data_IF_331328288772
#
_entry.id   IF_331328288772
#
_cell.length_a   1.000
_cell.length_b   1.000
_cell.length_c   1.000
_cell.angle_alpha   90.00
_cell.angle_beta   90.00
_cell.angle_gamma   90.00
#
_symmetry.space_group_name_H-M   'P 1'
#
loop_
_entity.id
_entity.type
_entity.pdbx_description
1 polymer ?
#
# COMPACT_ATOMS: atom_id res chain seq x y z
N UNK A 1 3.49 27.65 -16.35
CA UNK A 1 4.61 27.13 -16.26
C UNK A 1 5.33 26.36 -16.76
N UNK A 2 6.65 26.67 -17.57
CA UNK A 2 7.64 25.74 -18.15
C UNK A 2 8.08 24.99 -17.45
N UNK A 3 8.27 23.49 -18.17
CA UNK A 3 9.39 22.59 -17.30
C UNK A 3 10.57 23.45 -16.85
N UNK A 4 10.94 24.03 -17.46
CA UNK A 4 12.51 25.18 -16.81
C UNK A 4 12.58 25.70 -15.61
N UNK A 5 11.44 26.17 -15.54
CA UNK A 5 11.01 27.11 -13.67
C UNK A 5 11.26 26.11 -13.18
N UNK A 6 10.82 24.98 -13.00
CA UNK A 6 10.29 23.72 -12.13
C UNK A 6 11.82 23.14 -11.90
N UNK A 7 12.21 22.65 -12.83
CA UNK A 7 13.90 22.13 -13.15
C UNK A 7 14.96 23.23 -12.18
N UNK A 8 14.68 24.53 -11.91
CA UNK A 8 15.60 25.30 -10.77
C UNK A 8 15.20 25.37 -10.09
N UNK A 9 14.48 24.62 -8.98
CA UNK A 9 13.80 24.27 -7.58
C UNK A 9 14.95 23.77 -7.25
N UNK A 10 15.80 23.55 -5.87
CA UNK A 10 16.43 23.04 -5.38
C UNK A 10 15.86 21.42 -4.96
N UNK A 11 14.83 21.19 -4.46
CA UNK A 11 14.17 20.19 -4.00
C UNK A 11 13.71 18.71 -5.08
N UNK A 12 13.38 19.25 -6.16
CA UNK A 12 13.15 18.62 -7.49
C UNK A 12 14.34 18.41 -8.75
N UNK A 13 14.68 17.31 -9.01
CA UNK A 13 15.39 16.82 -10.32
C UNK A 13 14.26 15.98 -11.43
N UNK A 14 15.44 16.43 -12.84
CA UNK A 14 14.81 15.51 -13.74
C UNK A 14 13.22 15.68 -13.86
N UNK A 15 12.60 16.39 -13.66
CA UNK A 15 11.10 16.68 -14.00
C UNK A 15 10.66 16.70 -15.74
N UNK A 16 9.88 15.94 -16.12
CA UNK A 16 9.54 16.06 -17.32
C UNK A 16 8.26 16.00 -17.81
N UNK A 17 7.41 16.67 -18.64
CA UNK A 17 6.24 16.05 -19.07
C UNK A 17 6.32 15.76 -20.52
N UNK A 18 5.32 14.69 -20.66
CA UNK A 18 4.85 13.72 -22.23
C UNK A 18 4.31 15.05 -23.28
N UNK A 19 3.31 15.86 -22.29
CA UNK A 19 2.37 16.89 -22.56
C UNK A 19 3.33 18.13 -23.61
N UNK A 20 3.63 17.75 -25.19
CA UNK A 20 4.19 19.03 -26.10
C UNK A 20 3.00 19.67 -26.42
N UNK A 21 2.98 21.25 -26.84
CA UNK A 21 2.02 22.01 -27.76
C UNK A 21 2.98 21.92 -28.64
N UNK A 22 3.86 22.32 -28.89
CA UNK A 22 4.75 22.71 -30.70
C UNK A 22 5.17 21.55 -31.39
N UNK A 23 4.24 20.46 -31.52
CA UNK A 23 4.25 19.43 -32.43
C UNK A 23 4.00 19.91 -33.91
N UNK A 24 4.91 19.78 -34.59
CA UNK A 24 4.29 20.14 -36.32
C UNK A 24 3.46 18.82 -36.54
N UNK A 25 2.26 19.53 -37.38
CA UNK A 25 1.54 18.38 -37.62
C UNK A 25 0.75 18.64 -38.98
N UNK A 26 0.68 18.01 -39.37
CA UNK A 26 0.12 17.96 -41.08
C UNK A 26 -1.62 17.95 -40.76
N UNK A 27 -2.56 19.50 -40.92
CA UNK A 27 -3.73 19.02 -41.12
C UNK A 27 -4.22 19.49 -42.43
N UNK A 28 -5.20 18.36 -42.92
CA UNK A 28 -6.00 18.20 -43.40
C UNK A 28 -7.06 18.82 -43.62
N UNK A 29 -7.43 19.89 -44.46
CA UNK A 29 -8.84 20.40 -44.42
C UNK A 29 -9.41 19.63 -45.67
N UNK A 30 -10.66 18.63 -45.21
CA UNK A 30 -11.46 18.34 -46.28
C UNK A 30 -12.76 18.88 -46.91
N UNK A 31 -12.79 19.59 -47.81
CA UNK A 31 -13.55 20.13 -48.86
C UNK A 31 -14.32 19.23 -49.17
N UNK A 32 -15.75 19.21 -48.21
CA UNK A 32 -16.79 18.01 -48.61
C UNK A 32 -17.59 18.09 -49.78
N UNK A 33 -17.93 19.63 -50.20
CA UNK A 33 -18.69 20.00 -51.54
C UNK A 33 -17.36 19.57 -52.48
N UNK A 34 -16.66 19.58 -52.42
CA UNK A 34 -15.67 19.30 -53.72
C UNK A 34 -15.65 17.81 -53.65
N UNK A 35 -15.51 16.90 -52.71
CA UNK A 35 -16.02 15.76 -52.70
C UNK A 35 -17.07 15.21 -53.49
N UNK A 36 -18.02 15.67 -53.09
CA UNK A 36 -19.85 15.10 -53.39
C UNK A 36 -19.50 15.71 -55.20
N UNK A 37 -18.92 16.64 -55.29
CA UNK A 37 -18.57 17.27 -56.97
C UNK A 37 -17.78 16.70 -57.93
N UNK A 38 -16.82 15.68 -57.41
CA UNK A 38 -16.05 14.98 -57.49
C UNK A 38 -16.51 13.05 -57.50
N UNK A 39 -17.35 13.15 -57.04
CA UNK A 39 -17.89 12.05 -56.73
C UNK A 39 -17.11 11.18 -56.12
N UNK A 40 -16.18 11.16 -54.64
CA UNK A 40 -15.24 11.05 -54.13
C UNK A 40 -16.34 10.91 -52.64
N UNK A 41 -15.78 9.74 -52.33
CA UNK A 41 -16.57 9.38 -50.87
C UNK A 41 -15.05 9.95 -49.84
N UNK A 42 -16.11 10.46 -48.90
CA UNK A 42 -15.11 10.86 -47.34
C UNK A 42 -14.50 10.09 -46.92
N UNK A 43 -15.23 8.71 -46.40
CA UNK A 43 -14.13 7.67 -46.32
C UNK A 43 -13.02 7.20 -47.15
N UNK A 44 -13.23 6.91 -48.00
CA UNK A 44 -12.23 6.77 -49.08
C UNK A 44 -10.72 7.76 -49.47
N UNK A 45 -11.18 9.37 -48.91
CA UNK A 45 -9.77 10.41 -48.83
C UNK A 45 -9.41 9.87 -47.56
N UNK A 46 -10.33 9.61 -46.44
CA UNK A 46 -9.51 9.39 -45.05
C UNK A 46 -8.40 7.98 -45.06
N UNK A 47 -8.92 6.96 -45.78
CA UNK A 47 -8.55 5.85 -45.86
C UNK A 47 -7.09 5.62 -46.69
N UNK A 48 -7.43 6.59 -47.69
CA UNK A 48 -5.96 6.79 -48.69
C UNK A 48 -5.02 8.04 -48.07
N UNK A 49 -6.06 8.43 -46.52
CA UNK A 49 -4.40 8.98 -46.32
C UNK A 49 -3.95 8.48 -45.15
N UNK A 50 -4.96 7.85 -44.34
CA UNK A 50 -4.73 6.71 -43.84
C UNK A 50 -3.46 5.66 -44.10
N UNK A 51 -3.68 5.08 -45.34
CA UNK A 51 -3.04 3.97 -45.99
C UNK A 51 -1.43 4.31 -46.65
N UNK A 52 -1.43 5.83 -47.12
CA UNK A 52 -0.16 6.47 -47.72
C UNK A 52 0.15 7.10 -46.20
N UNK A 53 -0.12 7.85 -45.33
CA UNK A 53 0.73 8.52 -44.58
C UNK A 53 0.81 8.53 -42.91
N UNK A 54 -0.13 7.54 -42.59
CA UNK A 54 -0.59 6.87 -41.07
C UNK A 54 0.11 5.73 -41.39
N UNK A 55 -0.19 5.03 -42.43
CA UNK A 55 0.04 3.61 -42.51
C UNK A 55 -1.40 2.75 -41.92
N UNK A 56 -1.21 1.85 -42.48
CA UNK A 56 -2.56 0.63 -43.13
C UNK A 56 -2.37 -0.21 -41.83
N UNK A 57 -2.21 -1.34 -41.08
CA UNK A 57 -2.29 -2.53 -40.61
C UNK A 57 -3.46 -3.57 -41.89
N UNK A 58 -2.83 -4.48 -42.33
CA UNK A 58 -3.86 -5.22 -43.47
C UNK A 58 -4.10 -6.35 -43.01
N UNK A 59 -3.28 -7.12 -42.25
CA UNK A 59 -3.25 -8.82 -41.84
C UNK A 59 -1.68 -8.94 -40.86
N UNK A 60 -2.15 -10.49 -40.29
CA UNK A 60 -0.87 -10.88 -39.61
C UNK A 60 -0.34 -12.07 -40.97
N UNK A 61 0.59 -12.25 -39.93
CA UNK A 61 1.01 -13.73 -40.65
C UNK A 61 1.99 -14.83 -39.51
N UNK A 62 2.33 -15.76 -39.90
CA UNK A 62 2.56 -16.51 -38.62
C UNK A 62 4.11 -16.89 -39.52
N UNK A 63 5.57 -16.89 -38.75
CA UNK A 63 6.55 -17.75 -39.48
C UNK A 63 7.35 -17.25 -38.30
N UNK A 64 8.22 -18.30 -37.96
CA UNK A 64 9.98 -18.42 -36.91
C UNK A 64 9.24 -18.53 -35.96
N UNK A 65 7.72 -19.09 -35.78
CA UNK A 65 7.29 -18.99 -34.27
C UNK A 65 6.75 -17.47 -33.62
N UNK A 66 6.64 -16.49 -34.53
CA UNK A 66 6.34 -15.65 -33.99
C UNK A 66 5.22 -15.16 -34.97
N UNK A 67 4.37 -13.92 -34.53
CA UNK A 67 3.50 -13.31 -35.41
C UNK A 67 3.54 -11.72 -35.94
N UNK A 68 3.99 -11.38 -37.11
CA UNK A 68 4.03 -10.75 -37.86
C UNK A 68 3.29 -9.93 -38.39
N UNK A 69 3.31 -8.54 -38.17
CA UNK A 69 2.15 -7.77 -38.76
C UNK A 69 2.58 -6.99 -40.22
N UNK A 70 1.42 -7.12 -41.37
CA UNK A 70 1.72 -6.68 -42.68
C UNK A 70 1.38 -5.28 -42.58
N UNK A 71 2.04 -4.00 -42.87
CA UNK A 71 1.67 -2.78 -42.92
C UNK A 71 1.72 -1.98 -44.19
N UNK A 72 1.26 -1.51 -44.54
CA UNK A 72 0.83 -0.36 -45.89
C UNK A 72 1.07 0.88 -45.85
N UNK A 73 2.35 1.18 -46.00
CA UNK A 73 2.72 2.58 -46.53
C UNK A 73 2.82 3.35 -47.87
N UNK A 74 2.58 4.58 -47.83
CA UNK A 74 3.48 5.07 -49.20
C UNK A 74 4.88 5.07 -48.68
N UNK A 75 6.23 4.93 -49.87
CA UNK A 75 7.30 5.06 -49.73
C UNK A 75 7.55 6.40 -49.54
N UNK A 76 9.21 6.63 -48.85
CA UNK A 76 9.11 7.94 -48.23
C UNK A 76 9.59 9.28 -49.31
N UNK A 77 9.76 8.45 -50.66
CA UNK A 77 9.92 9.55 -51.79
C UNK A 77 8.47 10.18 -52.29
N UNK A 78 6.90 9.48 -52.23
CA UNK A 78 6.09 9.91 -51.76
C UNK A 78 5.15 10.82 -50.82
N UNK A 79 5.90 11.05 -49.67
CA UNK A 79 5.09 11.47 -48.74
C UNK A 79 6.68 12.56 -47.88
N UNK A 80 7.38 12.83 -48.38
CA UNK A 80 8.65 13.63 -47.90
C UNK A 80 7.82 14.91 -48.08
N UNK A 81 7.42 15.94 -48.71
CA UNK A 81 7.16 17.19 -49.21
C UNK A 81 5.70 16.90 -49.55
N UNK A 82 5.21 18.38 -49.08
CA UNK A 82 3.54 18.98 -48.98
C UNK A 82 3.06 18.52 -50.27
N UNK A 83 3.78 18.55 -51.36
CA UNK A 83 3.80 18.83 -52.52
C UNK A 83 3.08 17.10 -53.01
N UNK A 84 3.89 16.28 -52.39
CA UNK A 84 3.92 14.82 -52.97
C UNK A 84 2.01 14.58 -52.36
N UNK A 85 2.07 15.17 -51.22
CA UNK A 85 0.99 14.46 -50.33
C UNK A 85 -0.58 14.89 -51.16
N UNK A 86 -0.76 16.25 -52.01
CA UNK A 86 -1.42 16.82 -52.69
C UNK A 86 -1.43 15.81 -54.20
N UNK A 87 -0.51 15.05 -54.69
CA UNK A 87 -0.67 14.06 -55.82
C UNK A 87 -1.10 13.40 -55.38
N UNK A 88 -1.56 12.50 -54.26
CA UNK A 88 -1.52 11.16 -53.52
C UNK A 88 -2.82 11.43 -54.38
N UNK A 89 -3.62 9.78 -54.68
CA UNK A 89 -4.81 9.60 -55.38
C UNK A 89 -6.09 9.24 -54.57
N UNK A 90 -7.58 9.47 -54.87
CA UNK A 90 -8.43 8.56 -54.48
C UNK A 90 -9.21 8.15 -55.21
N UNK A 91 -10.18 6.84 -55.32
CA UNK A 91 -11.05 6.63 -56.69
C UNK A 91 -11.93 7.27 -56.05
N UNK A 92 -13.14 7.73 -57.12
CA UNK A 92 -14.26 8.14 -56.94
C UNK A 92 -15.10 7.16 -57.44
N UNK A 93 -16.60 7.46 -57.57
CA UNK A 93 -17.32 6.39 -57.49
C UNK A 93 -17.47 5.77 -59.07
N UNK A 94 -16.74 6.13 -60.13
CA UNK A 94 -16.92 6.25 -61.22
C UNK A 94 -15.46 5.39 -61.72
N UNK A 95 -14.62 4.99 -60.64
CA UNK A 95 -13.25 4.44 -60.72
C UNK A 95 -12.41 5.22 -61.18
N UNK A 96 -12.52 6.53 -61.71
CA UNK A 96 -11.52 7.16 -62.02
C UNK A 96 -10.49 8.04 -60.83
N UNK A 97 -9.24 8.35 -60.88
CA UNK A 97 -8.08 8.32 -59.94
C UNK A 97 -8.51 10.53 -59.76
N UNK A 98 -9.16 10.88 -58.10
CA UNK A 98 -8.57 12.26 -58.24
C UNK A 98 -7.63 12.78 -57.62
N UNK A 99 -6.92 13.03 -57.69
CA UNK A 99 -6.08 14.12 -56.89
C UNK A 99 -6.46 14.93 -55.65
N UNK A 100 -5.67 14.22 -54.35
CA UNK A 100 -6.14 14.52 -53.27
C UNK A 100 -5.98 16.10 -53.08
N UNK A 101 -5.22 17.06 -53.52
CA UNK A 101 -5.46 18.13 -53.82
C UNK A 101 -6.19 18.85 -53.99
N UNK A 102 -7.03 18.54 -54.81
CA UNK A 102 -8.50 18.82 -55.58
C UNK A 102 -9.88 18.77 -54.69
N UNK A 103 -9.43 18.19 -53.53
CA UNK A 103 -10.66 17.99 -52.88
C UNK A 103 -10.11 18.31 -50.90
N UNK A 104 -9.13 18.32 -50.79
CA UNK A 104 -8.46 18.89 -49.28
C UNK A 104 -7.18 20.03 -49.88
N UNK A 105 -6.98 20.50 -48.76
CA UNK A 105 -6.01 21.72 -48.26
C UNK A 105 -5.19 21.01 -47.58
N UNK A 106 -3.67 20.72 -47.71
CA UNK A 106 -2.98 20.45 -46.64
C UNK A 106 -1.86 21.96 -46.06
N UNK A 107 -1.89 22.04 -44.80
CA UNK A 107 -1.28 23.02 -44.36
C UNK A 107 0.03 22.78 -42.49
N UNK A 108 1.09 22.88 -42.70
CA UNK A 108 1.42 22.64 -41.73
C UNK A 108 1.17 23.32 -39.98
N UNK A 109 0.83 23.15 -39.18
CA UNK A 109 -0.16 23.71 -38.05
C UNK A 109 0.91 22.98 -36.51
N UNK A 110 1.21 24.16 -35.85
CA UNK A 110 1.67 23.22 -33.95
C UNK A 110 0.46 23.04 -33.36
N UNK A 111 0.69 21.91 -32.93
CA UNK A 111 -0.53 21.09 -32.15
C UNK A 111 0.00 20.18 -31.02
N UNK A 112 -0.95 20.11 -30.19
CA UNK A 112 -0.32 18.74 -29.40
C UNK A 112 -0.72 17.43 -29.61
N UNK A 113 1.04 16.83 -29.43
CA UNK A 113 0.31 15.20 -30.50
C UNK A 113 -0.11 14.03 -29.17
N UNK A 114 -0.60 14.46 -27.90
CA UNK A 114 -1.04 13.78 -27.34
C UNK A 114 -1.91 14.86 -26.72
N UNK A 115 -3.52 14.13 -26.12
CA UNK A 115 -4.47 15.45 -25.28
C UNK A 115 -4.72 14.41 -24.10
N UNK A 116 -3.95 14.35 -23.43
CA UNK A 116 -4.30 13.36 -22.43
C UNK A 116 -5.77 14.64 -21.53
N UNK A 117 -6.33 13.44 -20.62
CA UNK A 117 -7.59 14.10 -20.01
C UNK A 117 -7.39 12.99 -18.71
N UNK A 118 -7.74 13.77 -17.32
CA UNK A 118 -7.59 13.41 -16.24
C UNK A 118 -9.19 14.15 -15.70
N UNK A 119 -10.08 12.80 -15.09
CA UNK A 119 -11.04 13.08 -14.31
C UNK A 119 -12.18 13.70 -15.61
N UNK A 120 -11.80 13.65 -16.86
CA UNK A 120 -12.51 14.50 -18.23
C UNK A 120 -11.77 15.60 -18.41
N UNK A 121 -10.93 16.10 -18.05
CA UNK A 121 -10.63 17.57 -17.98
C UNK A 121 -9.19 17.25 -17.95
N UNK A 122 -8.90 18.53 -19.29
CA UNK A 122 -7.54 18.55 -20.24
C UNK A 122 -6.51 18.53 -19.00
N UNK A 123 -5.32 18.14 -19.39
CA UNK A 123 -4.44 17.27 -18.35
C UNK A 123 -2.87 17.68 -18.98
N UNK A 124 -2.18 17.94 -18.11
CA UNK A 124 -0.71 17.54 -18.55
C UNK A 124 0.30 17.00 -17.10
N UNK A 125 0.69 15.92 -17.20
CA UNK A 125 1.22 15.13 -16.11
C UNK A 125 2.43 15.56 -16.48
N UNK A 126 3.29 16.11 -14.90
CA UNK A 126 4.41 16.53 -15.18
C UNK A 126 4.66 15.07 -13.70
N UNK A 127 5.91 14.60 -14.25
CA UNK A 127 6.92 13.78 -13.25
C UNK A 127 8.55 13.83 -13.01
N UNK A 128 8.86 13.82 -11.67
CA UNK A 128 9.97 13.60 -11.66
C UNK A 128 10.55 13.04 -10.36
N UNK A 129 11.61 13.56 -10.05
CA UNK A 129 12.08 12.74 -8.62
C UNK A 129 12.38 13.99 -7.86
N UNK A 130 12.37 13.54 -6.36
CA UNK A 130 13.39 14.64 -5.40
C UNK A 130 14.59 14.68 -5.14
N UNK A 131 15.44 15.46 -5.41
CA UNK A 131 16.72 15.60 -5.44
C UNK A 131 17.48 15.39 -4.19
N UNK A 132 18.57 14.10 -4.15
CA UNK A 132 19.22 13.75 -3.12
C UNK A 132 19.53 14.99 -1.56
N UNK A 133 19.07 14.79 -0.69
CA UNK A 133 19.20 15.74 0.99
C UNK A 133 17.50 16.66 0.62
N UNK A 134 16.60 16.23 -0.24
CA UNK A 134 15.10 16.93 0.28
C UNK A 134 14.56 15.88 0.68
N UNK A 135 13.41 15.85 1.02
CA UNK A 135 12.37 15.09 1.35
C UNK A 135 11.20 14.89 0.50
N UNK A 136 10.29 13.89 0.40
CA UNK A 136 9.19 14.10 -0.87
C UNK A 136 8.02 15.00 0.11
N UNK A 137 7.99 14.94 1.31
CA UNK A 137 7.10 16.22 1.86
C UNK A 137 7.08 17.39 1.71
N UNK A 138 8.93 18.37 1.64
CA UNK A 138 9.70 19.18 1.19
C UNK A 138 8.85 19.66 -0.67
N UNK A 139 9.25 18.48 -1.35
CA UNK A 139 9.12 18.45 -2.79
C UNK A 139 7.49 18.90 -3.01
N UNK A 140 6.97 17.86 -2.59
CA UNK A 140 5.27 18.04 -2.43
C UNK A 140 4.78 20.01 -2.11
N UNK A 141 5.09 20.32 -0.76
CA UNK A 141 4.49 21.72 -0.05
C UNK A 141 5.37 22.70 -1.25
N UNK A 142 6.82 22.59 -1.91
CA UNK A 142 6.94 23.47 -2.72
C UNK A 142 6.10 23.17 -3.92
N UNK A 143 5.83 22.45 -4.93
CA UNK A 143 4.79 22.20 -5.57
C UNK A 143 3.41 22.88 -5.74
N UNK A 144 2.96 22.70 -4.52
CA UNK A 144 1.56 23.23 -3.87
C UNK A 144 2.14 24.83 -3.83
N UNK A 145 2.96 25.57 -3.71
CA UNK A 145 2.84 26.79 -3.20
C UNK A 145 3.40 27.17 -4.86
N UNK A 146 4.50 26.88 -5.58
CA UNK A 146 4.40 27.24 -6.97
C UNK A 146 3.24 26.99 -8.03
N UNK A 147 2.11 25.93 -7.75
CA UNK A 147 1.72 25.70 -8.68
C UNK A 147 0.45 26.63 -7.87
N UNK A 148 0.09 27.34 -6.55
CA UNK A 148 -0.72 28.50 -6.28
C UNK A 148 -0.16 29.91 -6.72
N UNK A 149 1.19 30.20 -7.22
CA UNK A 149 1.69 30.96 -7.55
C UNK A 149 1.54 31.59 -8.73
N UNK A 150 1.55 30.42 -9.71
CA UNK A 150 1.83 30.35 -10.87
C UNK A 150 0.80 30.16 -11.93
N UNK A 151 -0.41 29.38 -11.66
CA UNK A 151 -1.49 29.33 -12.46
C UNK A 151 -2.27 29.93 -12.33
N UNK A 152 -2.50 30.12 -13.56
CA UNK A 152 -3.64 30.96 -13.49
C UNK A 152 -5.02 30.58 -12.66
N UNK A 153 -5.96 31.37 -12.31
CA UNK A 153 -7.36 30.74 -11.58
C UNK A 153 -8.21 29.91 -12.76
N UNK A 154 -7.67 29.36 -13.72
CA UNK A 154 -8.67 28.74 -14.55
C UNK A 154 -7.82 26.90 -14.62
N UNK A 155 -6.58 26.78 -14.00
CA UNK A 155 -6.16 25.57 -13.54
C UNK A 155 -5.78 25.37 -12.34
N UNK A 156 -5.37 24.11 -12.13
CA UNK A 156 -5.48 23.73 -10.64
C UNK A 156 -4.35 22.67 -10.88
N UNK A 157 -3.20 22.01 -9.65
CA UNK A 157 -2.52 20.78 -9.71
C UNK A 157 -3.28 19.91 -9.30
N UNK A 158 -3.27 18.88 -9.66
CA UNK A 158 -4.09 17.74 -8.05
C UNK A 158 -2.42 16.65 -8.41
N UNK A 159 -2.46 16.09 -7.23
CA UNK A 159 -2.05 14.52 -6.66
C UNK A 159 -2.39 13.48 -7.49
N UNK A 160 -1.59 12.39 -8.13
CA UNK A 160 -2.00 11.15 -8.72
C UNK A 160 -1.29 10.23 -8.02
N UNK A 161 -1.73 8.79 -8.03
CA UNK A 161 -0.54 7.57 -7.55
C UNK A 161 -0.45 7.98 -6.06
N UNK A 162 0.55 7.63 -6.26
CA UNK A 162 1.49 7.31 -4.96
C UNK A 162 1.48 8.59 -3.75
N UNK A 163 1.61 9.67 -4.68
CA UNK A 163 1.56 11.15 -3.84
C UNK A 163 0.13 11.08 -2.94
N UNK A 164 -0.69 11.18 -4.10
CA UNK A 164 -2.33 11.30 -3.79
C UNK A 164 -2.57 10.14 -2.70
N UNK A 165 -2.02 8.82 -2.74
CA UNK A 165 -2.25 7.94 -1.89
C UNK A 165 -1.80 8.56 -0.04
N UNK A 166 -0.55 9.20 -0.45
CA UNK A 166 0.45 9.62 1.11
C UNK A 166 -0.57 10.75 1.89
N UNK A 167 -1.17 11.71 0.55
CA UNK A 167 -1.54 13.08 0.98
C UNK A 167 -2.99 12.58 1.87
N UNK A 168 -3.48 11.71 0.96
CA UNK A 168 -4.88 11.02 1.91
C UNK A 168 -4.73 10.26 3.47
N UNK A 169 -3.37 9.79 3.48
CA UNK A 169 -3.09 8.46 4.30
C UNK A 169 -2.61 9.33 5.19
N UNK A 170 -2.09 10.63 5.68
CA UNK A 170 -1.59 10.91 6.47
C UNK A 170 -2.04 11.24 7.78
N UNK A 171 -3.22 11.67 7.83
CA UNK A 171 -4.48 11.47 9.21
C UNK A 171 -4.63 10.39 9.65
N UNK A 172 -4.89 9.11 8.41
CA UNK A 172 -5.30 8.00 8.58
C UNK A 172 -4.23 6.84 9.30
N UNK A 173 -2.76 7.12 9.05
CA UNK A 173 -1.68 5.95 9.70
C UNK A 173 -1.84 6.32 11.30
N UNK A 174 -1.80 7.52 11.82
CA UNK A 174 -1.89 7.86 12.86
C UNK A 174 -2.87 7.11 13.97
N UNK A 175 -4.48 7.46 13.16
CA UNK A 175 -5.30 6.78 13.70
C UNK A 175 -5.49 4.96 14.03
N UNK A 176 -4.83 4.65 12.86
CA UNK A 176 -4.81 3.04 12.84
C UNK A 176 -3.78 2.61 13.39
N UNK A 177 -2.32 3.82 13.97
CA UNK A 177 -1.27 3.21 15.01
C UNK A 177 -2.35 3.07 16.43
N UNK A 178 -2.86 4.14 16.62
CA UNK A 178 -3.17 4.06 18.15
C UNK A 178 -4.57 3.05 17.77
N UNK A 179 -5.21 2.75 17.19
CA UNK A 179 -6.02 1.73 17.26
C UNK A 179 -5.92 0.20 17.31
N UNK A 180 -4.30 -0.16 16.73
CA UNK A 180 -3.78 -1.40 16.49
C UNK A 180 -2.85 -1.35 18.18
N UNK A 181 -2.35 -0.30 18.60
CA UNK A 181 -1.97 -0.67 19.74
C UNK A 181 -3.31 -1.04 20.76
N UNK A 182 -4.46 -0.37 20.53
CA UNK A 182 -5.69 -0.58 21.73
C UNK A 182 -5.84 -1.69 21.24
N UNK A 183 -6.08 -2.52 19.88
CA UNK A 183 -6.12 -3.70 20.01
C UNK A 183 -5.08 -4.85 20.43
N UNK A 184 -4.16 -4.54 20.19
CA UNK A 184 -2.98 -5.64 20.78
C UNK A 184 -3.34 -5.67 22.38
N UNK A 185 -3.57 -4.30 23.16
CA UNK A 185 -4.10 -4.39 24.66
C UNK A 185 -5.06 -4.95 24.83
N UNK A 186 -6.45 -5.21 24.07
CA UNK A 186 -7.30 -5.50 24.55
C UNK A 186 -7.65 -7.23 23.85
N UNK A 187 -6.34 -7.59 23.38
CA UNK A 187 -6.25 -8.97 23.24
C UNK A 187 -4.89 -9.74 24.23
N UNK A 188 -4.03 -8.99 24.52
CA UNK A 188 -3.04 -9.06 25.75
C UNK A 188 -4.11 -9.27 27.31
N UNK A 189 -5.21 -8.39 27.23
CA UNK A 189 -6.50 -8.46 28.31
C UNK A 189 -6.72 -9.48 28.49
N UNK A 190 -7.08 -10.20 27.52
CA UNK A 190 -8.22 -11.48 26.87
C UNK A 190 -7.66 -12.34 27.51
N UNK A 191 -5.90 -12.64 26.85
CA UNK A 191 -5.24 -13.72 27.12
C UNK A 191 -4.87 -13.52 28.28
N UNK A 192 -4.39 -12.86 29.08
CA UNK A 192 -3.74 -12.87 30.72
C UNK A 192 -4.85 -12.70 31.60
N UNK A 193 -6.11 -12.82 31.18
CA UNK A 193 -7.27 -12.34 32.38
C UNK A 193 -6.98 -11.07 33.42
N UNK A 194 -6.24 -10.48 33.16
CA UNK A 194 -5.55 -9.47 33.99
C UNK A 194 -5.42 -7.72 32.97
N UNK A 195 -5.71 -6.60 33.69
CA UNK A 195 -5.75 -5.34 33.12
C UNK A 195 -4.12 -4.92 32.95
N UNK A 196 -3.47 -5.23 33.97
CA UNK A 196 -2.23 -4.56 34.55
C UNK A 196 -0.76 -5.45 33.96
N UNK A 197 -1.32 -6.61 33.28
CA UNK A 197 0.18 -7.10 32.30
C UNK A 197 0.06 -6.69 30.67
N UNK A 198 -0.98 -6.53 30.61
CA UNK A 198 -1.01 -6.10 29.34
C UNK A 198 -0.16 -4.69 28.98
N UNK A 199 -0.02 -3.87 29.62
CA UNK A 199 0.37 -2.67 29.98
C UNK A 199 1.73 -2.78 30.14
N UNK A 200 2.36 -3.33 30.97
CA UNK A 200 3.66 -3.76 30.72
C UNK A 200 4.10 -3.82 29.53
N UNK A 201 3.70 -5.02 29.29
CA UNK A 201 3.92 -5.17 27.72
C UNK A 201 3.99 -4.02 26.43
N UNK A 202 2.87 -2.93 26.80
CA UNK A 202 2.99 -2.39 25.60
C UNK A 202 3.93 -0.79 25.57
N UNK A 203 4.11 -0.94 27.15
CA UNK A 203 5.15 0.31 27.80
C UNK A 203 6.06 0.89 27.17
N UNK A 204 6.93 -1.05 26.49
CA UNK A 204 8.03 -0.80 25.91
C UNK A 204 7.63 -0.01 24.13
N UNK A 205 6.46 -0.27 23.79
CA UNK A 205 6.18 0.43 22.20
C UNK A 205 6.54 1.62 22.27
N UNK A 206 6.67 2.59 22.90
CA UNK A 206 7.09 4.15 22.78
C UNK A 206 8.84 3.42 22.19
N UNK A 207 9.04 3.27 22.97
CA UNK A 207 10.39 3.58 22.63
C UNK A 207 11.04 2.25 21.83
N UNK A 208 10.35 1.46 20.84
CA UNK A 208 10.27 0.90 19.90
C UNK A 208 10.01 1.86 19.16
N UNK A 209 8.87 2.98 18.74
CA UNK A 209 8.60 3.96 17.77
C UNK A 209 10.08 5.20 18.02
N UNK A 210 10.71 5.97 19.31
CA UNK A 210 11.08 6.35 18.96
C UNK A 210 12.30 6.08 18.37
N UNK A 211 13.08 4.88 18.47
CA UNK A 211 14.78 4.27 18.27
C UNK A 211 13.81 4.18 16.51
N UNK A 212 12.75 3.76 16.19
CA UNK A 212 12.47 4.05 14.67
C UNK A 212 12.56 5.25 14.09
N UNK A 213 12.08 6.30 14.50
CA UNK A 213 11.91 7.43 14.27
C UNK A 213 13.69 8.51 14.33
N UNK A 214 13.93 7.96 15.19
CA UNK A 214 15.63 8.41 15.38
C UNK A 214 16.18 7.53 13.79
N UNK A 215 16.28 6.28 13.75
CA UNK A 215 16.62 5.74 12.38
C UNK A 215 15.90 6.43 10.99
N UNK A 216 15.17 6.73 11.38
CA UNK A 216 14.42 7.57 9.93
C UNK A 216 15.38 8.59 9.73
N UNK A 217 14.73 9.58 10.60
CA UNK A 217 15.69 10.77 11.05
C UNK A 217 17.57 10.93 10.42
N UNK A 218 18.08 9.70 11.20
CA UNK A 218 19.60 9.53 10.86
C UNK A 218 19.75 9.30 9.30
N UNK A 219 18.87 8.26 8.76
CA UNK A 219 18.67 7.97 7.25
C UNK A 219 18.56 9.43 6.55
N UNK A 220 17.92 10.48 6.87
CA UNK A 220 17.49 11.24 6.16
C UNK A 220 16.29 10.82 5.22
N UNK A 221 15.24 10.57 5.73
CA UNK A 221 14.10 9.57 5.08
C UNK A 221 12.63 10.68 5.80
N UNK A 222 11.83 10.65 4.87
CA UNK A 222 10.24 11.33 5.78
C UNK A 222 9.24 10.13 6.65
N UNK A 223 8.58 10.53 7.36
CA UNK A 223 8.05 9.40 7.73
C UNK A 223 6.76 9.47 6.60
N UNK A 224 6.56 8.66 5.72
CA UNK A 224 5.87 8.40 5.07
C UNK A 224 4.78 7.61 5.56
N UNK A 225 3.78 6.57 4.81
CA UNK A 225 2.79 5.55 4.60
C UNK A 225 3.67 4.60 5.18
N UNK A 226 4.71 4.05 4.40
CA UNK A 226 5.97 2.70 4.44
C UNK A 226 6.25 3.11 6.00
N UNK A 227 6.56 4.00 6.84
CA UNK A 227 7.06 4.26 7.89
C UNK A 227 5.82 3.88 8.79
N UNK A 228 4.90 4.27 8.49
CA UNK A 228 3.93 4.24 9.45
C UNK A 228 3.18 2.72 9.52
N UNK A 229 3.00 1.62 8.45
CA UNK A 229 3.14 0.41 8.25
C UNK A 229 4.13 -0.29 8.53
N UNK A 230 5.60 0.28 9.21
CA UNK A 230 7.02 -0.08 9.53
C UNK A 230 6.44 0.48 11.28
N UNK A 231 5.70 1.11 11.60
CA UNK A 231 5.18 1.20 13.09
C UNK A 231 4.58 0.50 13.59
N UNK A 232 3.14 -0.17 13.12
CA UNK A 232 2.38 -0.93 13.20
C UNK A 232 2.63 -2.62 13.10
N UNK A 233 4.07 -2.80 12.08
CA UNK A 233 5.06 -3.95 12.40
C UNK A 233 5.64 -4.20 13.29
N UNK A 234 5.85 -3.19 13.74
CA UNK A 234 7.03 -2.87 14.93
C UNK A 234 6.18 -3.40 16.09
N UNK A 235 5.04 -2.66 16.48
CA UNK A 235 3.78 -3.28 17.79
C UNK A 235 4.14 -4.52 17.91
N UNK A 236 3.59 -5.71 16.71
CA UNK A 236 3.53 -6.60 17.22
C UNK A 236 4.97 -7.37 17.39
N UNK A 237 6.38 -7.08 17.08
CA UNK A 237 7.43 -7.15 17.06
C UNK A 237 7.84 -7.23 18.49
N UNK A 238 7.74 -6.03 18.94
CA UNK A 238 8.63 -5.50 20.49
C UNK A 238 7.17 -6.04 21.44
N UNK A 239 5.75 -6.40 21.42
CA UNK A 239 5.32 -6.80 22.35
C UNK A 239 5.83 -8.34 22.21
N UNK A 240 6.17 -8.87 21.36
CA UNK A 240 6.72 -10.57 20.84
C UNK A 240 7.30 -11.10 22.08
N UNK A 241 8.64 -10.17 21.92
CA UNK A 241 9.80 -10.25 22.94
C UNK A 241 9.40 -9.81 24.35
N UNK A 242 8.28 -8.54 24.89
CA UNK A 242 7.92 -8.49 26.05
C UNK A 242 7.27 -9.81 26.59
N UNK A 243 6.07 -9.82 25.97
CA UNK A 243 5.37 -11.61 26.18
C UNK A 243 5.93 -12.64 26.99
N UNK A 244 7.38 -12.94 26.49
CA UNK A 244 7.91 -14.07 26.30
C UNK A 244 8.43 -13.76 27.99
N UNK A 245 9.14 -12.58 28.16
CA UNK A 245 9.37 -12.25 29.52
C UNK A 245 8.69 -12.03 30.67
N UNK A 246 7.41 -11.75 30.28
CA UNK A 246 6.21 -11.33 30.77
C UNK A 246 5.51 -12.59 31.48
N UNK A 247 4.72 -13.11 30.58
CA UNK A 247 4.26 -14.73 31.03
C UNK A 247 5.71 -15.61 31.56
N UNK A 248 6.74 -15.80 31.13
CA UNK A 248 7.44 -16.53 32.21
C UNK A 248 7.61 -15.90 33.83
N UNK A 249 7.45 -14.55 33.95
CA UNK A 249 7.72 -14.01 35.23
C UNK A 249 6.71 -14.00 35.97
N UNK A 250 5.23 -14.31 35.60
CA UNK A 250 3.85 -14.53 35.68
C UNK A 250 3.93 -16.01 36.34
N UNK A 251 4.42 -16.74 35.34
CA UNK A 251 4.41 -18.45 35.89
C UNK A 251 5.37 -18.62 37.20
N UNK A 252 6.52 -18.37 37.23
CA UNK A 252 7.02 -17.91 38.08
C UNK A 252 6.72 -17.52 39.73
N UNK A 253 5.88 -16.03 39.59
CA UNK A 253 4.93 -15.71 40.70
C UNK A 253 3.72 -16.37 40.75
N UNK A 254 3.01 -17.43 40.10
CA UNK A 254 2.00 -18.47 40.37
C UNK A 254 2.70 -19.70 41.05
N UNK A 255 3.92 -19.90 40.91
CA UNK A 255 4.71 -20.98 41.31
C UNK A 255 4.71 -20.51 43.04
N UNK A 256 4.57 -19.50 43.31
CA UNK A 256 5.35 -18.39 45.03
C UNK A 256 6.81 -18.01 44.97
N UNK A 257 7.40 -17.58 43.85
CA UNK A 257 8.95 -17.30 43.87
C UNK A 257 8.77 -15.93 43.96
N UNK A 258 9.86 -15.01 44.80
CA UNK A 258 9.44 -13.47 45.04
C UNK A 258 9.66 -12.69 43.83
N UNK A 259 8.86 -11.39 43.82
CA UNK A 259 8.77 -10.69 42.53
C UNK A 259 10.23 -10.23 41.89
N UNK A 260 11.60 -10.33 42.51
CA UNK A 260 12.58 -9.89 42.03
C UNK A 260 13.39 -11.11 41.44
N UNK A 261 13.39 -12.50 42.08
CA UNK A 261 13.89 -13.44 41.95
C UNK A 261 12.77 -14.23 40.31
N UNK A 262 11.22 -13.92 40.67
CA UNK A 262 10.76 -14.71 39.63
C UNK A 262 11.11 -13.98 38.14
N UNK A 263 11.65 -12.48 37.62
CA UNK A 263 11.37 -11.68 37.15
C UNK A 263 12.91 -11.84 36.68
N UNK A 264 14.16 -11.61 37.39
CA UNK A 264 15.34 -12.27 37.04
C UNK A 264 15.69 -13.71 36.47
N UNK A 265 14.95 -14.46 36.89
CA UNK A 265 14.88 -16.07 36.37
C UNK A 265 14.89 -16.10 35.67
N UNK A 266 13.01 -15.37 34.61
CA UNK A 266 12.65 -15.17 33.38
C UNK A 266 13.59 -14.40 32.61
N UNK A 267 14.20 -13.61 32.76
CA UNK A 267 14.81 -13.04 31.82
C UNK A 267 16.02 -13.79 31.53
N UNK A 268 17.27 -14.33 32.87
CA UNK A 268 17.96 -15.28 32.20
C UNK A 268 17.73 -16.56 31.26
N UNK A 269 16.60 -17.41 31.11
CA UNK A 269 15.73 -18.38 30.49
C UNK A 269 15.51 -17.68 29.29
N UNK A 270 15.20 -16.73 29.25
CA UNK A 270 13.86 -16.05 28.31
C UNK A 270 15.40 -15.38 26.99
N UNK A 271 16.62 -14.88 28.08
CA UNK A 271 17.30 -13.55 27.19
C UNK A 271 17.91 -14.83 25.70
N UNK A 272 18.21 -15.61 25.70
CA UNK A 272 19.15 -16.05 24.33
C UNK A 272 18.21 -16.74 23.67
N UNK A 273 16.94 -17.19 23.67
CA UNK A 273 16.07 -17.14 22.86
C UNK A 273 15.41 -15.44 22.12
N UNK A 274 15.08 -14.51 22.84
CA UNK A 274 14.91 -13.48 22.58
C UNK A 274 15.88 -12.75 21.11
N UNK A 275 17.25 -12.73 21.96
CA UNK A 275 18.65 -12.40 20.85
C UNK A 275 18.26 -13.08 19.89
N UNK A 276 18.21 -14.22 19.60
CA UNK A 276 18.62 -15.18 18.40
C UNK A 276 17.39 -14.71 17.51
N UNK A 277 16.05 -14.58 17.98
CA UNK A 277 14.59 -14.03 17.20
C UNK A 277 14.95 -12.62 16.74
N UNK A 278 15.33 -12.04 17.56
CA UNK A 278 15.86 -10.35 16.87
C UNK A 278 17.11 -10.25 16.21
N UNK A 279 18.24 -10.85 15.97
CA UNK A 279 19.28 -10.99 15.25
C UNK A 279 18.75 -11.63 14.24
N UNK A 280 18.24 -12.71 14.04
CA UNK A 280 17.10 -13.85 12.63
C UNK A 280 16.35 -11.99 12.48
N UNK A 281 15.76 -11.28 12.87
CA UNK A 281 14.39 -10.66 12.49
C UNK A 281 15.46 -9.46 11.37
N UNK A 282 16.54 -8.82 12.36
CA UNK A 282 17.40 -7.71 12.04
C UNK A 282 18.10 -8.06 10.41
N UNK A 283 19.49 -9.04 10.62
CA UNK A 283 19.59 -9.58 9.57
C UNK A 283 18.57 -9.75 8.57
N UNK A 284 17.24 -10.46 8.76
CA UNK A 284 16.32 -10.37 7.63
C UNK A 284 16.02 -9.24 6.95
N UNK A 285 16.31 -8.12 7.93
CA UNK A 285 15.58 -6.97 7.21
C UNK A 285 16.48 -6.47 6.46
N UNK A 286 17.75 -6.37 6.97
CA UNK A 286 18.83 -5.32 6.12
C UNK A 286 18.96 -5.18 4.71
N UNK A 287 18.45 -6.47 3.72
CA UNK A 287 18.55 -6.60 2.80
C UNK A 287 17.57 -5.51 1.56
N UNK A 288 16.42 -5.08 3.17
CA UNK A 288 15.77 -3.97 2.85
C UNK A 288 16.00 -2.65 2.71
N UNK A 289 16.96 -2.47 3.91
CA UNK A 289 17.66 -1.23 4.12
C UNK A 289 18.58 -1.15 3.10
N UNK A 290 19.60 -1.86 2.44
CA UNK A 290 20.22 -1.77 1.20
C UNK A 290 19.72 -1.72 -0.60
N UNK A 291 18.08 -1.63 -0.31
CA UNK A 291 17.73 -1.83 -1.40
C UNK A 291 18.20 -1.30 -2.80
N UNK A 292 18.64 -1.65 -3.97
CA UNK A 292 18.16 -0.31 -5.17
C UNK A 292 17.77 -1.23 -6.35
N UNK A 293 17.38 0.02 -7.03
CA UNK A 293 16.41 0.18 -8.39
C UNK A 293 15.34 0.04 -8.18
N UNK A 294 14.43 -0.30 -9.02
CA UNK A 294 13.33 0.25 -9.58
C UNK A 294 12.12 -0.13 -7.82
N UNK A 295 11.21 0.54 -7.24
CA UNK A 295 10.70 0.53 -6.18
C UNK A 295 11.66 0.27 -4.62
N UNK A 296 12.90 0.88 -4.92
CA UNK A 296 14.27 0.71 -3.70
C UNK A 296 13.40 1.53 -2.64
N UNK A 297 13.19 3.28 -3.02
CA UNK A 297 12.71 3.91 -2.15
C UNK A 297 11.59 3.08 -1.00
N UNK A 298 10.56 3.23 -1.73
CA UNK A 298 9.41 2.26 -0.26
C UNK A 298 10.12 1.16 0.42
N UNK A 299 10.79 0.55 -0.28
CA UNK A 299 11.59 -0.86 0.78
C UNK A 299 12.85 -0.27 1.50
N UNK A 300 13.70 0.74 0.92
CA UNK A 300 14.16 1.09 2.31
C UNK A 300 13.73 1.94 3.15
N UNK A 301 12.45 3.18 3.18
CA UNK A 301 11.90 3.77 3.84
C UNK A 301 11.44 2.65 4.93
N UNK A 302 10.46 1.34 4.75
CA UNK A 302 10.27 0.60 5.19
C UNK A 302 11.11 -0.55 6.25
N UNK A 303 12.42 -0.56 5.14
CA UNK A 303 13.22 -1.57 6.22
C UNK A 303 14.06 -0.71 7.08
N UNK A 304 14.38 0.76 6.90
CA UNK A 304 15.07 1.50 7.91
C UNK A 304 14.06 1.85 9.15
N UNK A 305 13.20 2.09 9.22
CA UNK A 305 12.03 2.26 10.01
C UNK A 305 12.31 0.71 11.33
N UNK A 306 12.11 -0.51 10.34
CA UNK A 306 11.45 -1.47 10.89
C UNK A 306 13.16 -1.89 11.86
N UNK A 307 13.89 -2.30 10.76
CA UNK A 307 15.39 -2.73 11.56
C UNK A 307 15.91 -1.45 12.45
N UNK A 308 15.77 0.02 12.73
CA UNK A 308 16.29 1.15 14.11
C UNK A 308 15.49 0.77 15.08
N UNK A 309 14.24 0.99 14.91
CA UNK A 309 13.16 -0.19 15.55
C UNK A 309 13.55 -0.94 16.30
N UNK A 310 13.57 -2.32 15.73
CA UNK A 310 14.41 -3.73 16.51
C UNK A 310 15.57 -3.65 16.85
N UNK A 311 16.47 -2.72 16.16
CA UNK A 311 17.73 -2.70 17.15
C UNK A 311 17.08 -1.75 18.74
N UNK A 312 16.19 -0.99 18.67
CA UNK A 312 15.73 -0.15 20.29
C UNK A 312 15.05 -1.21 20.81
N UNK A 313 14.26 -1.97 20.56
CA UNK A 313 13.65 -3.13 20.96
C UNK A 313 14.46 -4.20 21.68
N UNK A 314 15.52 -4.61 21.19
CA UNK A 314 16.05 -5.86 21.43
C UNK A 314 17.46 -4.83 22.88
N UNK A 315 17.48 -3.88 22.25
CA UNK A 315 18.88 -2.92 23.78
C UNK A 315 18.05 -2.80 24.62
N UNK A 316 16.66 -1.79 24.40
CA UNK A 316 16.62 -1.23 25.48
C UNK A 316 14.72 -2.14 26.28
N UNK A 317 14.28 -3.18 25.29
CA UNK A 317 13.30 -3.68 25.29
C UNK A 317 13.46 -4.69 26.55
N UNK A 318 14.88 -5.49 25.86
CA UNK A 318 15.75 -6.19 27.19
C UNK A 318 15.52 -6.36 28.38
N UNK A 319 16.07 -4.69 28.98
CA UNK A 319 16.18 -4.05 30.21
C UNK A 319 14.58 -3.89 30.76
N UNK A 320 14.19 -2.75 29.42
CA UNK A 320 12.79 -1.73 30.12
C UNK A 320 11.97 -2.94 30.79
N UNK A 321 11.46 -4.06 29.82
CA UNK A 321 10.27 -5.01 30.07
C UNK A 321 10.38 -5.34 31.62
N UNK A 322 11.64 -6.01 32.34
CA UNK A 322 11.93 -6.42 33.20
C UNK A 322 11.20 -5.60 34.30
N UNK A 323 12.04 -4.29 34.21
CA UNK A 323 11.45 -3.27 35.19
C UNK A 323 9.86 -2.87 35.04
N UNK A 324 9.39 -2.45 33.92
CA UNK A 324 7.52 -2.66 33.78
C UNK A 324 6.87 -3.67 34.55
N UNK A 325 7.53 -4.54 34.11
CA UNK A 325 6.36 -5.85 34.67
C UNK A 325 6.77 -5.90 36.83
N UNK A 326 8.10 -5.37 36.51
CA UNK A 326 8.23 -5.35 38.30
C UNK A 326 7.55 -4.44 38.74
N UNK A 327 7.76 -2.69 38.41
CA UNK A 327 6.87 -1.67 39.20
C UNK A 327 5.38 -2.38 38.56
N UNK A 328 4.57 -2.18 37.53
CA UNK A 328 3.14 -2.44 37.64
C UNK A 328 3.15 -4.19 38.36
N UNK A 329 3.72 -4.96 38.74
CA UNK A 329 2.64 -6.21 39.03
C UNK A 329 2.97 -5.75 40.95
N UNK A 330 4.11 -4.72 41.00
CA UNK A 330 3.80 -3.79 42.67
C UNK A 330 2.63 -2.85 42.60
N UNK A 331 2.50 -2.28 42.07
CA UNK A 331 1.40 -1.38 41.63
C UNK A 331 0.15 -2.17 41.95
N UNK A 332 0.04 -3.18 41.09
CA UNK A 332 -1.49 -3.93 41.06
C UNK A 332 -1.65 -4.72 42.63
N UNK A 333 -0.73 -5.16 43.47
CA UNK A 333 -0.73 -5.23 44.09
C UNK A 333 -1.27 -4.66 45.75
N UNK A 334 -0.74 -2.87 45.45
CA UNK A 334 -1.21 -1.73 46.11
C UNK A 334 -2.88 -2.11 46.59
N UNK A 335 -3.04 -1.81 47.75
CA UNK A 335 -4.03 -1.35 48.20
C UNK A 335 -5.25 -0.12 47.57
N UNK A 336 -4.32 0.48 47.18
CA UNK A 336 -4.72 1.91 46.54
C UNK A 336 -5.35 1.70 45.42
N UNK A 337 -5.11 0.94 44.37
CA UNK A 337 -5.62 0.51 42.96
C UNK A 337 -6.51 -0.37 43.02
N UNK A 338 -6.75 -1.35 44.47
CA UNK A 338 -7.64 -2.57 44.45
C UNK A 338 -8.93 -2.12 44.89
N UNK A 339 -8.80 -1.19 45.74
CA UNK A 339 -10.04 -0.39 46.22
C UNK A 339 -11.07 0.07 45.34
N UNK A 340 -9.99 1.27 44.22
CA UNK A 340 -10.12 2.18 43.45
C UNK A 340 -11.14 1.76 42.35
N UNK A 341 -10.95 0.74 41.75
CA UNK A 341 -11.28 -0.20 40.68
C UNK A 341 -12.18 -0.38 40.91
N UNK A 342 -13.41 0.09 40.17
CA UNK A 342 -14.61 -0.35 39.84
C UNK A 342 -15.25 -1.47 39.72
N UNK A 343 -14.79 -2.52 40.61
CA UNK A 343 -15.04 -3.71 40.42
C UNK A 343 -16.63 -4.53 40.26
N UNK A 344 -17.13 -3.78 39.57
CA UNK A 344 -18.88 -4.17 39.18
C UNK A 344 -18.75 -3.27 37.30
N UNK A 345 -18.22 -2.45 37.53
CA UNK A 345 -18.17 -2.48 35.70
C UNK A 345 -16.39 -2.59 34.71
N UNK A 346 -15.84 -3.24 35.57
CA UNK A 346 -14.94 -3.97 35.00
C UNK A 346 -15.49 -5.66 34.78
N UNK A 347 -16.14 -5.83 35.39
CA UNK A 347 -16.69 -7.44 35.61
C UNK A 347 -17.54 -7.35 34.35
N UNK A 348 -18.50 -6.18 34.13
CA UNK A 348 -19.64 -6.24 33.26
C UNK A 348 -18.78 -5.64 31.64
N UNK A 349 -18.18 -5.19 31.77
CA UNK A 349 -16.83 -4.81 30.27
C UNK A 349 -16.08 -6.03 30.04
N UNK A 350 -16.06 -6.97 30.99
CA UNK A 350 -15.18 -8.30 30.57
C UNK A 350 -16.46 -9.35 30.49
N UNK A 351 -17.55 -9.35 30.69
CA UNK A 351 -18.85 -10.05 30.30
C UNK A 351 -19.35 -9.61 28.97
N UNK A 352 -19.34 -8.63 29.08
CA UNK A 352 -19.55 -7.92 27.25
C UNK A 352 -18.21 -8.27 25.90
N UNK A 353 -17.41 -8.33 27.01
CA UNK A 353 -16.29 -8.52 25.70
C UNK A 353 -15.95 -10.27 25.81
N UNK A 354 -16.07 -10.93 26.88
CA UNK A 354 -16.31 -12.39 26.43
C UNK A 354 -16.88 -12.83 25.63
N UNK A 355 -18.07 -11.93 24.68
CA UNK A 355 -19.22 -12.44 23.77
C UNK A 355 -19.95 -13.26 23.97
N UNK A 356 -19.92 -13.79 25.26
CA UNK A 356 -20.97 -14.71 25.67
C UNK A 356 -22.36 -14.55 25.32
N UNK A 357 -22.68 -13.43 25.46
CA UNK A 357 -23.82 -12.78 25.41
C UNK A 357 -24.26 -13.01 23.34
N UNK A 358 -23.58 -12.78 22.90
CA UNK A 358 -24.21 -13.56 21.28
C UNK A 358 -23.49 -14.73 21.25
N UNK A 359 -22.88 -15.52 21.60
CA UNK A 359 -22.49 -17.00 21.32
C UNK A 359 -23.56 -17.81 22.01
N UNK A 360 -23.90 -17.33 23.40
CA UNK A 360 -25.03 -18.48 24.34
C UNK A 360 -26.27 -19.04 23.16
N UNK A 361 -27.03 -18.01 22.18
CA UNK A 361 -28.10 -18.40 21.65
C UNK A 361 -27.66 -18.88 20.51
N UNK A 362 -26.53 -19.08 19.93
CA UNK A 362 -25.60 -19.53 18.69
C UNK A 362 -25.16 -20.99 19.10
N UNK A 363 -24.82 -21.12 20.34
CA UNK A 363 -24.05 -22.23 20.43
C UNK A 363 -25.68 -23.17 21.53
N UNK A 364 -27.14 -22.59 22.02
CA UNK A 364 -28.09 -23.51 22.47
C UNK A 364 -28.71 -23.65 21.25
N UNK A 365 -28.42 -23.16 20.17
CA UNK A 365 -29.36 -23.42 18.65
C UNK A 365 -28.67 -24.12 17.96
N UNK A 366 -27.19 -24.74 17.63
CA UNK A 366 -26.56 -25.43 17.65
C UNK A 366 -26.62 -26.97 17.84
N UNK A 367 -27.42 -26.93 19.39
CA UNK A 367 -26.98 -27.57 20.51
C UNK A 367 -28.24 -28.71 20.30
N UNK A 368 -29.53 -27.92 20.21
CA UNK A 368 -31.00 -27.78 19.76
C UNK A 368 -31.14 -28.71 18.48
N UNK A 369 -30.27 -28.02 17.87
CA UNK A 369 -30.32 -28.68 16.23
C UNK A 369 -29.56 -29.79 16.01
N UNK A 370 -28.56 -30.14 17.23
CA UNK A 370 -28.29 -31.27 17.07
C UNK A 370 -28.85 -33.11 17.44
N UNK A 371 -29.62 -32.71 18.72
CA UNK A 371 -30.59 -33.49 19.33
C UNK A 371 -31.64 -33.52 18.62
N UNK A 372 -32.50 -32.63 17.36
CA UNK A 372 -33.50 -33.18 16.42
C UNK A 372 -33.03 -33.73 15.94
N UNK A 373 -31.65 -34.10 14.93
CA UNK A 373 -31.42 -34.74 14.34
C UNK A 373 -30.99 -36.33 14.73
N UNK A 374 -30.98 -36.76 16.35
CA UNK A 374 -30.39 -37.98 16.32
C UNK A 374 -31.91 -38.78 16.25
N UNK A 375 -31.60 -40.29 14.67
CA UNK A 375 -32.76 -40.48 14.76
C UNK A 375 -32.56 -41.72 15.82
N UNK A 376 -34.55 -41.67 15.99
CA UNK A 376 -35.20 -42.61 16.91
C UNK A 376 -34.56 -44.02 16.81
N UNK A 377 -33.74 -44.92 17.04
CA UNK A 377 -33.30 -45.82 17.32
C UNK A 377 -33.06 -46.82 18.59
N UNK A 378 -34.11 -47.68 19.00
CA UNK A 378 -34.05 -48.52 20.11
C UNK A 378 -34.26 -48.42 21.52
N UNK A 379 -35.42 -48.40 21.64
CA UNK A 379 -36.12 -49.05 22.74
C UNK A 379 -36.41 -50.26 22.42
N UNK A 380 -36.15 -51.51 22.74
CA UNK A 380 -36.37 -52.84 23.26
C UNK A 380 -35.10 -54.15 23.42
N UNK A 381 -35.51 -54.20 24.74
CA UNK A 381 -35.53 -55.59 25.45
C UNK A 381 -33.63 -55.38 26.15
N UNK A 382 -34.33 -55.47 27.61
CA UNK A 382 -34.75 -56.43 28.15
C UNK A 382 -34.40 -57.67 28.27
N UNK A 383 -33.79 -57.85 30.12
CA UNK A 383 -33.62 -58.75 31.00
C UNK A 383 -32.95 -59.90 30.52
N UNK A 384 -32.18 -59.96 31.61
CA UNK A 384 -30.92 -61.45 32.05
C UNK A 384 -29.77 -61.10 31.04
N UNK A 385 -28.68 -61.86 32.21
CA UNK A 385 -28.66 -62.51 33.35
C UNK A 385 -27.28 -62.13 33.67
N UNK A 386 -27.43 -61.97 35.55
CA UNK A 386 -25.88 -62.73 35.82
C UNK A 386 -25.40 -64.07 35.48
N UNK A 387 -24.21 -64.01 35.27
CA UNK A 387 -23.30 -65.22 36.31
C UNK A 387 -22.06 -65.29 35.34
N UNK A 388 -20.93 -65.40 36.53
CA UNK A 388 -19.89 -65.88 36.18
C UNK A 388 -18.16 -65.58 36.34
N UNK A 389 -17.98 -65.01 37.62
CA UNK A 389 -16.28 -65.66 38.05
C UNK A 389 -15.84 -66.04 37.20
N UNK A 390 -14.35 -65.80 36.35
CA UNK A 390 -13.20 -66.12 37.33
C UNK A 390 -12.33 -66.16 35.97
N UNK A 391 -10.83 -65.42 36.90
CA UNK A 391 -9.38 -65.97 35.85
C UNK A 391 -8.97 -66.46 34.57
N UNK A 392 -8.15 -65.59 34.64
CA UNK A 392 -6.45 -65.05 34.86
C UNK A 392 -6.23 -64.11 34.50
#
# INVERSE_FOLDING_TARGET
MCSSDLNQQPEVTGLFTVFKSNSPQLYADVDREKCLKHGVALADVFATLQACLGSRYVNDFNRFGRTWQVIVQADSTFRDDLADVHRLKVRNHEGRMVPLGSVANFELRSGPLVLTRYNMYPAAAIQGNVTAGYSTGQAIAMMERLAGAELPASMTGEWTEITYLERISRNTGMFVFWLSVGFVFLVLAALYESWSLPLAVILVVPMCVLCSLLGVDWAKMDVNIFTQIGFVVLIGLACKNAILIVEFAKLRREAGADRRTATLHACELRLRPILMTSFAFILGVLPLVVARGAGSEMRRTLGTAVFSGMLGVTLFGIFLTPVFFYVIDRLAESSALRDRWPGRWGRRLLDLLRLGFLWRPLVRGLRHGADAMRPATRRRSGERREIGRAHV
#
